data_IF_478428481398
#
_entry.id   IF_478428481398
#
_cell.length_a   1.000
_cell.length_b   1.000
_cell.length_c   1.000
_cell.angle_alpha   90.00
_cell.angle_beta   90.00
_cell.angle_gamma   90.00
#
_symmetry.space_group_name_H-M   'P 1'
#
loop_
_entity.id
_entity.type
_entity.pdbx_description
1 polymer ?
#
# COMPACT_ATOMS: atom_id res chain seq x y z
N UNK A 1 7.92 31.68 -9.94
CA UNK A 1 6.80 32.46 -9.78
C UNK A 1 5.87 30.83 -8.74
N UNK A 2 6.01 29.78 -9.60
CA UNK A 2 4.97 28.55 -9.45
C UNK A 2 4.95 28.22 -7.86
N UNK A 3 6.80 28.33 -7.12
CA UNK A 3 7.38 27.89 -5.93
C UNK A 3 6.86 28.87 -5.13
N UNK A 4 6.58 30.41 -5.03
CA UNK A 4 6.31 31.22 -4.73
C UNK A 4 4.93 31.47 -3.74
N UNK A 5 4.08 31.03 -4.77
CA UNK A 5 2.46 30.80 -4.42
C UNK A 5 2.04 29.27 -3.56
N UNK A 6 3.28 28.34 -4.25
CA UNK A 6 2.86 27.11 -3.15
C UNK A 6 3.07 27.53 -2.00
N UNK A 7 4.45 27.92 -1.36
CA UNK A 7 5.08 28.15 -0.22
C UNK A 7 4.03 29.43 0.48
N UNK A 8 3.49 30.10 -0.22
CA UNK A 8 2.41 31.34 0.58
C UNK A 8 1.16 30.46 1.06
N UNK A 9 0.90 29.29 0.50
CA UNK A 9 -0.27 28.41 0.64
C UNK A 9 0.09 27.41 2.01
N UNK A 10 1.28 27.01 1.96
CA UNK A 10 1.67 26.20 3.29
C UNK A 10 2.02 27.24 4.40
N UNK A 11 2.41 28.37 4.72
CA UNK A 11 2.43 29.44 5.25
C UNK A 11 0.77 29.96 5.59
N UNK A 12 -0.34 30.29 4.85
CA UNK A 12 -1.68 30.41 5.01
C UNK A 12 -2.24 29.32 5.89
N UNK A 13 -2.16 28.09 5.57
CA UNK A 13 -2.28 27.18 5.96
C UNK A 13 -2.32 26.72 7.58
N UNK A 14 -1.19 26.55 6.98
CA UNK A 14 -0.12 26.69 8.70
C UNK A 14 -0.28 27.45 9.50
N UNK A 15 -0.84 28.66 9.75
CA UNK A 15 -1.60 29.96 10.11
C UNK A 15 -2.76 29.47 10.71
N UNK A 16 -3.69 29.20 9.99
CA UNK A 16 -5.06 28.59 9.83
C UNK A 16 -5.19 27.33 11.17
N UNK A 17 -4.56 26.43 10.50
CA UNK A 17 -4.45 25.32 11.95
C UNK A 17 -3.56 25.82 12.97
N UNK A 18 -2.54 26.08 13.18
CA UNK A 18 -2.16 26.57 14.51
C UNK A 18 -3.16 27.45 15.37
N UNK A 19 -3.24 28.69 14.78
CA UNK A 19 -4.34 29.67 15.08
C UNK A 19 -5.69 29.70 15.46
N UNK A 20 -5.99 28.91 14.36
CA UNK A 20 -7.97 28.70 14.36
C UNK A 20 -8.05 27.44 15.13
N UNK A 21 -7.51 26.29 14.83
CA UNK A 21 -7.73 24.71 15.34
C UNK A 21 -6.92 24.77 16.38
N UNK A 22 -5.76 25.51 16.65
CA UNK A 22 -4.62 25.41 18.01
C UNK A 22 -4.09 23.66 17.82
N UNK A 23 -4.07 23.39 16.47
CA UNK A 23 -3.23 21.77 15.90
C UNK A 23 -2.19 21.93 16.17
N UNK A 24 -1.19 20.66 16.16
CA UNK A 24 0.63 21.38 15.59
C UNK A 24 0.33 20.75 14.34
N UNK A 25 0.75 22.04 13.32
CA UNK A 25 1.33 21.55 12.05
C UNK A 25 2.56 21.62 11.75
N UNK A 26 3.00 20.47 10.97
CA UNK A 26 4.55 19.47 10.78
C UNK A 26 4.57 19.58 9.67
N UNK A 27 5.25 20.32 8.86
CA UNK A 27 5.60 20.90 7.65
C UNK A 27 6.59 19.66 6.86
N UNK A 28 6.26 19.04 6.07
CA UNK A 28 6.96 18.03 5.10
C UNK A 28 8.18 18.33 4.18
N UNK A 29 9.45 18.50 4.15
CA UNK A 29 10.07 19.51 3.25
C UNK A 29 10.98 18.23 2.04
N UNK A 30 10.41 17.10 1.71
CA UNK A 30 10.50 16.07 0.65
C UNK A 30 9.68 16.12 -0.22
N UNK A 31 9.89 16.94 -1.29
CA UNK A 31 9.24 17.23 -2.92
C UNK A 31 8.28 16.32 -3.64
N UNK A 32 8.94 14.84 -3.21
CA UNK A 32 8.65 14.35 -3.98
C UNK A 32 7.36 12.94 -4.20
N UNK A 33 6.42 13.09 -3.09
CA UNK A 33 5.46 11.87 -3.00
C UNK A 33 3.84 13.35 -2.47
N UNK A 34 4.03 14.68 -2.39
CA UNK A 34 2.74 14.90 -2.79
C UNK A 34 1.80 15.03 -1.00
N UNK A 35 2.69 15.25 0.00
CA UNK A 35 2.06 15.35 1.35
C UNK A 35 2.94 16.71 1.46
N UNK A 36 2.22 17.94 1.88
CA UNK A 36 2.71 18.95 2.34
C UNK A 36 3.27 19.07 3.84
N UNK A 37 2.38 18.43 4.43
CA UNK A 37 2.19 18.67 5.94
C UNK A 37 1.32 17.78 6.71
N UNK A 38 2.31 17.46 8.14
CA UNK A 38 1.15 16.41 8.75
C UNK A 38 0.30 17.07 9.74
N UNK A 39 -0.65 17.06 10.16
CA UNK A 39 -1.53 17.86 11.05
C UNK A 39 -1.79 16.65 12.15
N UNK A 40 -1.61 17.29 13.78
CA UNK A 40 -1.52 16.88 15.02
C UNK A 40 -2.80 17.21 15.57
N UNK A 41 -3.87 16.94 16.14
CA UNK A 41 -4.91 16.98 16.59
C UNK A 41 -4.32 17.66 18.08
N UNK A 42 -4.98 18.81 18.90
CA UNK A 42 -4.30 19.37 19.99
C UNK A 42 -5.34 19.84 21.22
N UNK A 43 -5.80 19.35 22.05
CA UNK A 43 -6.67 19.53 22.93
C UNK A 43 -5.69 19.84 23.95
N UNK A 44 -6.64 21.13 24.53
CA UNK A 44 -5.99 21.68 25.71
C UNK A 44 -4.59 22.55 25.59
N UNK A 45 -3.80 22.65 23.98
CA UNK A 45 -2.56 22.37 23.26
C UNK A 45 -1.80 21.51 23.67
N UNK A 46 -1.87 20.32 24.06
CA UNK A 46 -1.57 18.98 24.32
C UNK A 46 -1.56 17.99 22.94
N UNK A 47 -0.92 17.78 22.14
CA UNK A 47 -1.15 16.67 21.11
C UNK A 47 -1.70 15.31 21.53
N UNK A 48 -2.87 15.30 20.79
CA UNK A 48 -3.20 13.80 21.01
C UNK A 48 -3.22 12.71 20.53
N UNK A 49 -1.82 12.59 19.81
CA UNK A 49 -1.89 11.37 18.47
C UNK A 49 -2.78 11.47 17.61
N UNK A 50 -3.90 12.16 17.26
CA UNK A 50 -4.34 11.92 16.52
C UNK A 50 -3.76 12.71 15.13
N UNK A 51 -3.61 11.98 14.05
CA UNK A 51 -3.41 12.45 13.05
C UNK A 51 -4.10 12.73 11.68
N UNK A 52 -3.00 13.92 10.62
CA UNK A 52 -3.99 13.55 9.35
C UNK A 52 -3.36 14.15 8.62
N UNK A 53 -2.91 13.53 7.10
CA UNK A 53 -2.12 14.50 6.40
C UNK A 53 -2.57 15.06 4.92
N UNK A 54 -2.19 16.09 4.95
CA UNK A 54 -2.82 17.32 3.60
C UNK A 54 -1.37 17.60 2.25
N UNK A 55 -2.36 17.55 1.70
CA UNK A 55 -1.98 18.53 0.08
C UNK A 55 -2.06 19.45 0.04
N UNK A 56 -1.26 20.57 0.41
CA UNK A 56 -1.79 22.16 -0.16
C UNK A 56 -1.70 22.37 -1.65
N UNK A 57 -2.76 23.01 -2.18
CA UNK A 57 -2.76 23.45 -3.73
C UNK A 57 -3.13 25.35 -2.99
N UNK A 58 -2.03 26.32 -3.77
CA UNK A 58 -2.42 27.54 -3.66
C UNK A 58 -2.84 28.13 -5.01
N UNK A 59 -3.31 29.00 -5.08
CA UNK A 59 -3.75 29.93 -6.10
C UNK A 59 -5.02 30.35 -6.74
N UNK A 60 -5.33 30.77 -7.60
CA UNK A 60 -6.72 30.97 -8.21
C UNK A 60 -6.31 30.38 -8.95
N UNK A 61 -5.98 29.56 -10.03
CA UNK A 61 -6.15 28.53 -11.13
C UNK A 61 -7.06 27.57 -10.66
N UNK A 62 -6.54 26.77 -9.03
CA UNK A 62 -7.46 25.73 -8.48
C UNK A 62 -9.22 26.37 -8.33
N UNK A 63 -9.27 27.60 -8.45
CA UNK A 63 -10.87 27.77 -8.37
C UNK A 63 -11.72 28.57 -9.74
N UNK A 64 -10.65 28.12 -11.13
CA UNK A 64 -11.69 28.49 -12.18
C UNK A 64 -12.36 27.28 -12.17
N UNK A 65 -12.43 26.16 -12.02
CA UNK A 65 -13.85 25.47 -12.84
C UNK A 65 -14.90 25.15 -10.94
N UNK A 66 -15.81 25.90 -10.88
CA UNK A 66 -16.63 25.64 -10.04
C UNK A 66 -17.50 24.41 -10.16
N UNK A 67 -18.29 23.67 -9.61
CA UNK A 67 -18.97 22.48 -10.03
C UNK A 67 -20.38 23.28 -10.18
N UNK A 68 -21.07 22.16 -11.40
CA UNK A 68 -22.17 23.06 -12.30
C UNK A 68 -23.62 23.68 -11.24
N UNK A 69 -23.49 23.14 -9.99
CA UNK A 69 -24.29 23.76 -8.68
C UNK A 69 -23.58 25.02 -7.90
N UNK A 70 -22.20 25.14 -8.33
CA UNK A 70 -21.52 25.94 -7.42
C UNK A 70 -21.19 25.80 -6.03
N UNK A 71 -21.74 24.35 -5.93
CA UNK A 71 -21.71 24.00 -4.48
C UNK A 71 -19.93 23.84 -4.06
N UNK A 72 -19.27 23.97 -4.84
CA UNK A 72 -17.64 23.53 -4.70
C UNK A 72 -16.39 24.48 -6.31
N UNK A 73 -15.44 23.33 -5.96
CA UNK A 73 -14.26 23.48 -7.37
C UNK A 73 -13.61 22.06 -7.44
N UNK A 74 -13.84 21.42 -8.78
CA UNK A 74 -13.01 20.76 -9.15
C UNK A 74 -11.43 20.85 -8.70
N UNK A 75 -11.27 20.05 -8.11
CA UNK A 75 -9.45 19.68 -7.95
C UNK A 75 -8.98 18.96 -9.42
N UNK A 76 -8.42 18.70 -10.02
CA UNK A 76 -7.38 18.25 -10.71
C UNK A 76 -6.50 17.60 -11.32
N UNK A 77 -5.62 16.56 -10.88
CA UNK A 77 -4.70 15.86 -11.30
C UNK A 77 -4.10 15.30 -12.32
N UNK A 78 -3.61 15.55 -13.42
CA UNK A 78 -3.53 14.63 -14.34
C UNK A 78 -2.01 14.47 -14.82
N UNK A 79 -0.84 15.22 -14.03
CA UNK A 79 0.27 14.87 -13.88
C UNK A 79 1.10 13.63 -13.43
N UNK A 80 0.32 13.53 -12.58
CA UNK A 80 0.65 12.27 -11.76
C UNK A 80 -0.66 11.28 -11.05
N UNK A 81 -0.85 10.97 -12.22
CA UNK A 81 -1.97 9.53 -12.36
C UNK A 81 -1.99 8.97 -11.07
N UNK A 82 -0.87 8.18 -10.41
CA UNK A 82 -0.49 6.76 -9.17
C UNK A 82 -0.66 7.99 -8.18
N UNK A 83 -0.72 9.58 -7.96
CA UNK A 83 -0.69 10.27 -7.11
C UNK A 83 -1.88 9.50 -5.89
N UNK A 84 -3.35 9.14 -6.97
CA UNK A 84 -4.31 9.02 -6.25
C UNK A 84 -4.01 7.63 -5.26
N UNK A 85 -3.66 6.49 -5.73
CA UNK A 85 -3.01 5.49 -4.96
C UNK A 85 -1.62 5.48 -3.54
N UNK A 86 -1.27 6.07 -3.98
CA UNK A 86 -0.23 6.44 -3.00
C UNK A 86 -1.14 7.38 -1.49
N UNK A 87 -1.96 9.03 -2.28
CA UNK A 87 -3.03 9.11 -1.03
C UNK A 87 -3.84 8.03 -0.27
N UNK A 88 -4.26 7.38 -1.43
CA UNK A 88 -5.51 5.98 -0.42
C UNK A 88 -4.86 5.42 0.26
N UNK A 89 -3.71 5.27 0.25
CA UNK A 89 -2.84 4.16 1.27
C UNK A 89 -2.27 4.57 2.16
N UNK A 90 -2.58 5.96 2.52
CA UNK A 90 -1.53 6.33 4.04
C UNK A 90 -2.94 5.49 5.13
N UNK A 91 -2.02 5.40 5.89
CA UNK A 91 -2.68 5.22 7.06
C UNK A 91 -3.26 5.96 8.60
N UNK A 92 -3.38 7.12 7.88
CA UNK A 92 -4.14 8.72 8.34
C UNK A 92 -4.74 8.89 7.25
N UNK A 93 -5.85 9.76 7.26
CA UNK A 93 -7.10 10.70 6.45
C UNK A 93 -5.98 11.50 5.91
N UNK A 94 -5.77 11.39 4.64
CA UNK A 94 -5.65 12.42 3.49
C UNK A 94 -6.72 13.17 3.01
N UNK A 95 -5.94 14.65 3.15
CA UNK A 95 -7.05 15.84 2.70
C UNK A 95 -6.29 16.59 1.78
N UNK A 96 -7.04 16.80 0.15
CA UNK A 96 -6.46 17.94 -0.56
C UNK A 96 -7.51 19.15 0.11
N UNK A 97 -6.19 20.24 0.40
CA UNK A 97 -6.38 21.70 0.71
C UNK A 97 -6.63 22.76 -0.42
N UNK A 98 -7.26 23.63 -0.97
CA UNK A 98 -7.11 24.26 -1.79
C UNK A 98 -7.34 25.57 -0.29
N UNK A 99 -6.10 26.63 -1.19
CA UNK A 99 -5.85 27.99 -0.27
C UNK A 99 -6.46 29.10 -1.13
N UNK A 100 -7.09 29.76 -1.17
CA UNK A 100 -7.62 31.37 -1.90
C UNK A 100 -6.58 31.99 -1.32
N UNK A 101 -5.32 32.46 -1.68
CA UNK A 101 -4.14 33.50 -1.01
C UNK A 101 -4.77 35.09 -0.99
N UNK A 102 -5.40 35.38 -1.94
CA UNK A 102 -6.06 36.62 -1.94
C UNK A 102 -7.21 36.68 -1.16
N UNK A 103 -8.12 35.89 -0.57
CA UNK A 103 -8.83 35.93 0.36
C UNK A 103 -8.63 35.64 1.28
N UNK A 104 -7.25 34.64 1.95
CA UNK A 104 -6.59 33.96 3.12
C UNK A 104 -7.82 33.11 3.69
N UNK A 105 -8.29 32.45 2.49
CA UNK A 105 -9.39 31.30 2.55
C UNK A 105 -9.23 29.76 2.45
N UNK A 106 -8.70 28.59 3.13
CA UNK A 106 -8.98 27.32 2.83
C UNK A 106 -10.08 26.57 2.74
N UNK A 107 -10.22 25.59 1.47
CA UNK A 107 -11.18 24.61 1.72
C UNK A 107 -10.35 23.60 1.81
N UNK A 108 -11.22 22.51 2.05
CA UNK A 108 -10.45 20.49 2.35
C UNK A 108 -11.85 19.96 1.65
N UNK A 109 -11.05 18.96 1.35
CA UNK A 109 -11.72 17.42 0.98
C UNK A 109 -10.96 16.05 1.63
N UNK A 110 -11.65 15.45 2.13
CA UNK A 110 -10.95 14.11 2.52
C UNK A 110 -10.59 13.50 0.48
N UNK A 111 -9.69 12.84 0.64
CA UNK A 111 -9.30 12.06 -0.16
C UNK A 111 -10.17 10.50 0.07
N UNK A 112 -10.52 9.86 -0.59
CA UNK A 112 -11.40 8.94 -0.18
C UNK A 112 -11.64 8.05 -1.90
N UNK A 113 -11.73 6.79 -2.20
CA UNK A 113 -13.03 6.16 -3.07
C UNK A 113 -14.37 6.23 -3.60
N UNK A 114 -14.58 7.45 -2.56
CA UNK A 114 -15.98 7.94 -3.11
C UNK A 114 -15.75 9.65 -3.37
N UNK A 115 -14.79 9.95 -2.87
CA UNK A 115 -14.63 11.26 -2.89
C UNK A 115 -13.51 11.71 -4.27
N UNK A 116 -12.79 10.99 -5.04
CA UNK A 116 -12.05 10.66 -5.96
C UNK A 116 -12.81 9.80 -7.05
N UNK A 117 -12.44 10.54 -8.08
CA UNK A 117 -12.99 9.65 -9.44
C UNK A 117 -11.92 9.84 -10.04
N UNK A 118 -11.60 8.64 -10.48
CA UNK A 118 -10.39 8.24 -11.91
C UNK A 118 -10.80 8.73 -13.39
N UNK A 119 -9.96 9.28 -14.00
CA UNK A 119 -10.04 9.92 -15.34
C UNK A 119 -9.02 9.00 -16.12
N UNK A 120 -9.53 9.59 -17.28
CA UNK A 120 -8.53 8.66 -18.45
C UNK A 120 -7.20 9.24 -18.52
N UNK A 121 -6.57 10.68 -18.10
CA UNK A 121 -5.48 10.39 -17.56
C UNK A 121 -4.85 11.22 -16.29
N UNK A 122 -6.09 10.80 -15.55
CA UNK A 122 -5.71 11.36 -13.84
C UNK A 122 -6.94 10.87 -12.94
N UNK A 123 -7.08 11.90 -12.42
CA UNK A 123 -7.74 11.58 -11.17
C UNK A 123 -8.76 13.10 -11.00
N UNK A 124 -10.39 13.17 -10.43
CA UNK A 124 -10.16 14.31 -9.68
C UNK A 124 -11.61 14.14 -8.72
N UNK A 125 -11.28 15.29 -7.32
CA UNK A 125 -12.04 15.36 -6.49
C UNK A 125 -12.98 16.86 -6.60
N UNK A 126 -13.67 16.82 -5.94
CA UNK A 126 -14.81 17.85 -5.40
C UNK A 126 -14.81 18.20 -3.62
N UNK A 127 -13.66 19.57 -4.24
CA UNK A 127 -13.54 20.45 -3.00
C UNK A 127 -14.84 21.41 -2.23
N UNK A 128 -15.66 20.82 -1.69
CA UNK A 128 -16.88 21.64 -1.53
C UNK A 128 -16.78 23.49 -1.05
N UNK A 129 -17.41 23.81 -1.37
CA UNK A 129 -17.45 25.51 -0.73
C UNK A 129 -17.58 25.82 0.73
N UNK A 130 -18.48 24.81 1.10
CA UNK A 130 -18.78 24.60 2.76
C UNK A 130 -17.75 24.02 3.35
N UNK A 131 -16.54 22.95 3.09
CA UNK A 131 -15.99 22.65 3.58
C UNK A 131 -14.49 23.25 3.76
N UNK A 132 -14.94 24.70 4.81
CA UNK A 132 -13.87 25.45 5.13
C UNK A 132 -13.23 25.14 5.92
N UNK A 133 -11.33 25.14 5.97
CA UNK A 133 -10.43 24.91 7.13
C UNK A 133 -10.27 26.34 8.31
N UNK A 134 -11.60 26.33 9.06
CA UNK A 134 -11.60 27.46 10.09
C UNK A 134 -12.16 26.53 11.45
N UNK A 135 -12.85 27.10 12.14
CA UNK A 135 -13.51 26.27 13.39
C UNK A 135 -14.48 25.45 13.36
N UNK A 136 -15.13 25.93 12.04
CA UNK A 136 -16.09 24.95 11.66
C UNK A 136 -15.91 23.09 11.79
N UNK A 137 -14.24 23.29 10.90
CA UNK A 137 -13.37 21.92 10.30
C UNK A 137 -13.21 21.37 11.92
N UNK A 138 -13.11 21.57 13.19
CA UNK A 138 -12.35 21.13 14.02
C UNK A 138 -13.01 19.81 14.53
N UNK A 139 -14.66 19.84 15.06
CA UNK A 139 -15.53 18.43 15.01
C UNK A 139 -15.28 17.16 13.76
N UNK A 140 -15.57 17.89 12.72
CA UNK A 140 -15.51 16.71 11.52
C UNK A 140 -14.10 16.33 11.06
N UNK A 141 -12.84 17.22 11.39
CA UNK A 141 -11.59 16.87 10.97
C UNK A 141 -11.10 15.95 12.08
N UNK A 142 -11.50 16.02 13.65
CA UNK A 142 -11.21 15.52 14.78
C UNK A 142 -11.99 13.86 14.66
N UNK A 143 -13.49 13.90 14.20
CA UNK A 143 -14.49 12.71 14.33
C UNK A 143 -13.85 11.96 12.91
N UNK A 144 -13.08 12.52 11.60
CA UNK A 144 -12.57 11.72 10.89
C UNK A 144 -11.39 10.75 11.21
N UNK A 145 -10.31 11.40 11.95
CA UNK A 145 -9.15 10.77 12.59
C UNK A 145 -9.43 10.24 13.41
N UNK A 146 -10.56 10.05 14.35
CA UNK A 146 -10.26 9.39 15.50
C UNK A 146 -11.43 7.84 15.04
N UNK A 147 -12.36 7.90 13.84
CA UNK A 147 -13.04 7.05 13.16
C UNK A 147 -12.46 6.30 12.20
N UNK A 148 -10.68 7.11 11.70
CA UNK A 148 -10.39 6.42 10.71
C UNK A 148 -9.91 5.32 10.64
N UNK A 149 -10.41 4.47 9.63
CA UNK A 149 -10.53 2.77 8.95
C UNK A 149 -9.71 3.60 7.91
N UNK A 150 -8.29 2.94 6.89
CA UNK A 150 -7.70 3.00 6.02
C UNK A 150 -9.02 2.31 4.80
N UNK A 151 -9.16 3.03 3.59
CA UNK A 151 -10.31 2.83 2.97
C UNK A 151 -10.09 1.81 1.63
N UNK A 152 -8.75 1.56 1.68
CA UNK A 152 -8.12 0.18 1.10
C UNK A 152 -7.40 -0.54 3.16
N UNK A 153 -8.39 -1.49 3.30
CA UNK A 153 -7.60 -2.13 3.90
C UNK A 153 -6.33 -2.70 3.31
N UNK A 154 -5.14 -1.96 4.14
CA UNK A 154 -3.53 -1.81 3.55
C UNK A 154 -3.73 -3.88 3.67
N UNK A 155 -2.97 -4.45 2.92
CA UNK A 155 -2.79 -5.96 3.00
C UNK A 155 -2.14 -6.00 4.60
N UNK A 156 -1.75 -4.94 5.28
CA UNK A 156 -1.66 -4.93 6.19
C UNK A 156 -2.36 -4.92 7.62
N UNK A 157 -3.44 -4.86 7.49
CA UNK A 157 -4.55 -4.94 8.53
C UNK A 157 -5.41 -5.81 8.05
N UNK A 158 -5.86 -6.06 7.35
CA UNK A 158 -5.96 -7.80 6.96
C UNK A 158 -5.13 -8.95 7.74
N UNK A 159 -3.85 -8.53 7.10
CA UNK A 159 -2.91 -9.67 7.60
C UNK A 159 -2.52 -9.75 9.18
N UNK A 160 -2.95 -8.71 9.57
CA UNK A 160 -2.48 -8.01 11.25
C UNK A 160 -3.77 -8.35 11.94
N UNK A 161 -5.17 -8.11 11.61
CA UNK A 161 -6.45 -8.80 12.11
C UNK A 161 -6.78 -10.15 11.93
N UNK A 162 -5.94 -10.71 10.68
CA UNK A 162 -6.46 -12.28 10.93
C UNK A 162 -5.37 -13.04 12.00
N UNK A 163 -4.21 -12.35 11.92
CA UNK A 163 -3.10 -12.95 12.91
C UNK A 163 -3.81 -12.71 14.09
N UNK A 164 -4.52 -11.16 14.62
CA UNK A 164 -4.51 -11.02 16.10
C UNK A 164 -5.80 -12.16 16.17
N UNK A 165 -6.50 -11.96 15.40
CA UNK A 165 -8.15 -13.14 15.82
C UNK A 165 -7.70 -14.04 15.78
N UNK A 166 -7.03 -14.71 14.80
CA UNK A 166 -5.86 -16.70 15.42
C UNK A 166 -5.24 -16.26 16.74
N UNK A 167 -4.73 -15.77 16.78
CA UNK A 167 -3.41 -15.65 18.27
C UNK A 167 -4.97 -15.47 19.56
N UNK A 168 -6.26 -14.86 19.24
CA UNK A 168 -7.10 -14.82 20.67
C UNK A 168 -8.25 -15.78 20.58
N UNK A 169 -7.77 -16.27 19.39
CA UNK A 169 -8.87 -17.62 19.54
C UNK A 169 -8.00 -19.02 19.70
N UNK A 170 -6.76 -18.83 20.16
CA UNK A 170 -5.65 -19.64 20.59
C UNK A 170 -5.47 -20.64 19.42
N UNK A 171 -5.46 -19.89 18.04
CA UNK A 171 -5.54 -20.82 17.14
C UNK A 171 -3.82 -20.89 16.39
N UNK A 172 -2.99 -21.68 15.58
CA UNK A 172 -1.78 -21.76 15.28
C UNK A 172 -2.29 -20.93 13.71
N UNK A 173 -1.24 -20.27 13.34
CA UNK A 173 -1.27 -19.16 12.13
C UNK A 173 -0.34 -19.95 10.98
N UNK A 174 -1.19 -21.05 10.92
CA UNK A 174 -0.63 -22.21 9.54
C UNK A 174 -1.50 -22.14 8.72
N UNK A 175 -1.76 -22.43 7.35
CA UNK A 175 -2.91 -23.03 6.19
C UNK A 175 -3.72 -23.93 6.94
N UNK A 176 -4.76 -23.65 6.97
CA UNK A 176 -5.79 -24.66 7.38
C UNK A 176 -7.03 -23.81 6.89
N UNK A 177 -8.02 -24.71 6.88
CA UNK A 177 -9.75 -23.75 6.37
C UNK A 177 -9.86 -22.99 7.12
N UNK A 178 -9.33 -22.78 8.88
CA UNK A 178 -9.98 -21.85 9.47
C UNK A 178 -9.49 -20.37 9.31
N UNK A 179 -8.04 -20.72 9.77
CA UNK A 179 -6.79 -19.44 9.13
C UNK A 179 -7.38 -18.74 7.84
N UNK A 180 -8.01 -20.13 6.90
CA UNK A 180 -8.30 -19.06 5.30
C UNK A 180 -9.67 -18.15 5.40
N UNK A 181 -10.44 -19.23 6.46
CA UNK A 181 -11.85 -18.21 6.95
C UNK A 181 -11.94 -17.08 7.77
N UNK A 182 -10.87 -17.70 8.38
CA UNK A 182 -10.61 -16.07 9.32
C UNK A 182 -10.05 -14.89 8.33
N UNK A 183 -8.85 -15.16 7.18
CA UNK A 183 -8.16 -13.99 6.36
C UNK A 183 -9.57 -13.47 5.81
N UNK A 184 -10.53 -14.22 4.88
CA UNK A 184 -11.02 -14.17 4.43
C UNK A 184 -12.86 -13.48 4.70
N UNK A 185 -12.56 -13.47 6.22
CA UNK A 185 -13.79 -12.72 6.82
C UNK A 185 -13.29 -11.39 7.23
N UNK A 186 -13.76 -10.62 6.52
CA UNK A 186 -13.37 -9.28 7.27
C UNK A 186 -12.91 -8.07 6.04
N UNK A 187 -12.75 -8.58 4.69
CA UNK A 187 -12.19 -7.53 3.79
C UNK A 187 -13.67 -7.15 2.93
N UNK A 188 -13.85 -6.05 2.73
CA UNK A 188 -15.02 -4.93 1.72
C UNK A 188 -14.37 -5.91 0.12
N UNK A 189 -13.35 -6.39 -0.24
CA UNK A 189 -12.55 -7.00 -1.48
C UNK A 189 -13.29 -7.93 -1.89
N UNK A 190 -14.15 -8.94 -1.09
CA UNK A 190 -14.91 -10.03 -1.67
C UNK A 190 -15.17 -9.96 -3.09
N UNK A 191 -15.59 -8.40 -3.68
CA UNK A 191 -16.53 -8.49 -4.92
C UNK A 191 -15.40 -8.25 -5.76
N UNK A 192 -14.15 -8.02 -5.81
CA UNK A 192 -12.98 -7.86 -6.61
C UNK A 192 -12.73 -8.96 -7.55
N UNK A 193 -12.46 -8.71 -8.73
CA UNK A 193 -11.62 -9.67 -9.31
C UNK A 193 -10.29 -9.80 -8.92
N UNK A 194 -9.78 -11.00 -7.17
CA UNK A 194 -8.60 -11.13 -7.12
C UNK A 194 -7.67 -11.64 -8.16
N UNK A 195 -6.56 -10.94 -8.31
CA UNK A 195 -5.59 -11.73 -8.51
C UNK A 195 -4.70 -12.67 -8.15
N UNK A 196 -4.56 -13.69 -8.53
CA UNK A 196 -4.03 -15.51 -8.26
C UNK A 196 -2.56 -14.53 -7.62
N UNK A 197 -1.79 -15.52 -6.77
CA UNK A 197 -0.85 -15.53 -6.73
C UNK A 197 -0.28 -15.89 -7.21
N UNK A 198 1.35 -15.83 -7.75
CA UNK A 198 2.55 -16.74 -8.70
C UNK A 198 3.23 -17.23 -8.35
N UNK A 199 3.48 -18.36 -8.19
CA UNK A 199 5.32 -19.38 -7.84
C UNK A 199 5.20 -19.77 -8.85
N UNK A 200 6.81 -19.89 -8.66
CA UNK A 200 6.95 -21.46 -9.30
C UNK A 200 8.25 -22.42 -8.43
N UNK A 201 8.44 -23.64 -8.11
CA UNK A 201 8.81 -24.54 -7.59
C UNK A 201 8.64 -24.55 -5.81
N UNK A 202 7.72 -24.10 -5.75
CA UNK A 202 7.20 -23.96 -4.43
C UNK A 202 7.13 -25.57 -3.83
N UNK A 203 7.25 -26.02 -2.66
CA UNK A 203 7.54 -27.23 -2.61
C UNK A 203 6.30 -27.68 -1.68
N UNK A 204 5.07 -27.26 -1.80
CA UNK A 204 3.55 -27.03 -1.38
C UNK A 204 3.75 -28.69 -0.58
N UNK A 205 2.85 -29.30 0.22
CA UNK A 205 2.76 -30.42 1.17
C UNK A 205 1.32 -30.24 1.41
N UNK A 206 0.50 -31.44 1.44
CA UNK A 206 -0.87 -31.01 2.10
C UNK A 206 -1.99 -31.74 1.48
N UNK A 207 -3.09 -31.18 1.32
CA UNK A 207 -4.73 -31.23 1.30
C UNK A 207 -5.08 -30.53 -0.40
N UNK A 208 -4.65 -29.25 -0.25
CA UNK A 208 -5.25 -27.80 -0.37
C UNK A 208 -5.02 -28.01 -2.13
N UNK A 209 -5.86 -27.58 -2.82
CA UNK A 209 -5.63 -27.75 -4.38
C UNK A 209 -4.29 -26.84 -4.68
N UNK A 210 -3.85 -26.29 -3.93
CA UNK A 210 -2.64 -25.53 -4.42
C UNK A 210 -1.25 -26.47 -4.35
N UNK A 211 -1.70 -27.32 -3.44
CA UNK A 211 -0.24 -28.47 -3.75
C UNK A 211 -0.47 -29.08 -5.12
N UNK A 212 -1.57 -29.84 -5.43
CA UNK A 212 -1.40 -30.07 -6.84
C UNK A 212 -0.83 -28.96 -8.07
N UNK A 213 -1.19 -28.11 -7.75
CA UNK A 213 -0.78 -27.09 -8.38
C UNK A 213 0.54 -26.54 -8.71
N UNK A 214 1.19 -26.82 -7.70
CA UNK A 214 2.74 -26.55 -7.31
C UNK A 214 3.62 -28.15 -7.66
N UNK A 215 2.94 -28.71 -7.80
CA UNK A 215 3.58 -29.84 -8.43
C UNK A 215 3.28 -30.22 -9.44
N UNK A 216 2.60 -29.82 -10.46
CA UNK A 216 2.19 -29.71 -11.86
C UNK A 216 3.38 -29.21 -12.35
N UNK A 217 4.41 -30.57 -13.13
CA UNK A 217 5.81 -29.66 -13.71
C UNK A 217 5.12 -29.28 -14.93
N UNK A 218 5.87 -27.75 -15.05
CA UNK A 218 5.12 -26.96 -16.25
C UNK A 218 6.54 -25.89 -16.05
N UNK A 219 7.19 -25.57 -17.59
CA UNK A 219 7.84 -24.48 -17.68
C UNK A 219 6.64 -22.85 -17.36
N UNK A 220 5.56 -23.15 -16.84
CA UNK A 220 4.86 -21.96 -16.69
C UNK A 220 5.02 -22.02 -14.93
N UNK A 221 4.89 -20.40 -14.45
CA UNK A 221 4.72 -20.45 -13.29
C UNK A 221 2.97 -20.84 -12.72
N UNK A 222 3.11 -21.29 -11.34
CA UNK A 222 1.89 -21.82 -11.24
C UNK A 222 0.93 -20.68 -10.41
N UNK A 223 -0.37 -20.46 -10.61
CA UNK A 223 -0.89 -19.38 -10.35
C UNK A 223 -1.89 -20.08 -9.53
N UNK A 224 -2.25 -19.71 -8.48
CA UNK A 224 -2.77 -19.68 -6.60
C UNK A 224 -3.77 -18.33 -6.24
N UNK A 225 -5.05 -18.75 -6.81
CA UNK A 225 -6.15 -18.24 -6.16
C UNK A 225 -6.54 -18.11 -4.93
N UNK A 226 -7.17 -17.63 -4.17
CA UNK A 226 -7.95 -17.85 -2.35
C UNK A 226 -8.88 -19.10 -2.63
N UNK A 227 -9.44 -19.90 -3.58
CA UNK A 227 -9.80 -21.02 -3.18
C UNK A 227 -9.21 -21.93 -3.32
N UNK A 228 -8.43 -21.96 -4.46
CA UNK A 228 -7.03 -23.18 -4.45
C UNK A 228 -5.99 -23.13 -3.16
N UNK A 229 -6.44 -21.95 -2.35
CA UNK A 229 -5.45 -22.12 -0.53
C UNK A 229 -6.24 -22.43 0.28
N UNK A 230 -7.99 -22.73 0.09
CA UNK A 230 -8.38 -22.81 1.20
C UNK A 230 -8.51 -24.27 2.06
N UNK A 231 -7.43 -24.83 2.01
CA UNK A 231 -7.15 -26.13 2.55
C UNK A 231 -5.88 -26.02 2.96
N UNK A 232 -5.26 -27.18 3.77
CA UNK A 232 -4.47 -27.71 4.72
C UNK A 232 -2.99 -27.65 3.89
N UNK A 233 -2.19 -26.87 4.04
CA UNK A 233 -0.91 -26.82 2.69
C UNK A 233 0.19 -26.31 4.14
N UNK A 234 1.40 -26.74 3.58
CA UNK A 234 2.87 -26.74 4.37
C UNK A 234 4.09 -26.80 3.63
N UNK A 235 5.45 -25.99 3.69
CA UNK A 235 6.48 -26.42 3.33
C UNK A 235 7.16 -26.66 4.56
N UNK A 236 8.65 -27.35 4.27
CA UNK A 236 9.27 -27.71 5.71
C UNK A 236 9.81 -26.61 6.06
N UNK A 237 10.30 -26.98 7.31
CA UNK A 237 11.12 -25.48 8.19
C UNK A 237 11.84 -25.48 7.44
N UNK A 238 12.79 -24.29 7.41
CA UNK A 238 13.50 -23.34 7.53
C UNK A 238 13.33 -23.20 5.69
N UNK A 239 12.55 -23.66 4.71
CA UNK A 239 12.72 -23.99 3.43
C UNK A 239 12.43 -22.39 2.73
N UNK A 240 13.84 -21.79 2.41
CA UNK A 240 14.19 -21.17 1.78
C UNK A 240 13.06 -20.55 0.64
N UNK A 241 12.59 -19.39 0.44
CA UNK A 241 11.38 -19.18 -0.79
C UNK A 241 12.20 -17.49 -1.08
N UNK A 242 12.51 -17.42 -2.48
CA UNK A 242 12.74 -16.42 -3.30
C UNK A 242 11.43 -15.24 -3.57
N UNK A 243 11.13 -14.23 -3.09
CA UNK A 243 10.18 -13.30 -3.55
C UNK A 243 10.94 -11.74 -4.35
N UNK A 244 10.12 -12.09 -5.61
CA UNK A 244 10.38 -10.53 -6.49
C UNK A 244 9.33 -10.05 -6.71
N UNK A 245 9.42 -8.45 -7.42
CA UNK A 245 8.48 -7.92 -7.53
C UNK A 245 7.69 -8.28 -9.07
N UNK A 246 8.73 -8.00 -10.03
CA UNK A 246 8.51 -8.21 -11.02
C UNK A 246 8.79 -9.66 -11.98
N UNK A 247 7.26 -9.72 -12.97
CA UNK A 247 6.68 -10.91 -13.72
C UNK A 247 7.98 -11.24 -14.52
N UNK A 248 8.78 -10.84 -14.76
CA UNK A 248 9.84 -10.73 -15.81
C UNK A 248 10.96 -12.02 -15.28
N UNK A 249 10.94 -11.50 -14.23
CA UNK A 249 12.01 -12.35 -13.52
C UNK A 249 11.35 -13.60 -13.19
N UNK A 250 10.11 -14.05 -13.11
CA UNK A 250 9.63 -15.06 -12.83
C UNK A 250 9.32 -16.17 -14.04
N UNK A 251 8.89 -15.43 -15.44
CA UNK A 251 8.92 -16.05 -16.31
C UNK A 251 10.19 -16.25 -16.70
N UNK A 252 11.28 -15.47 -16.54
CA UNK A 252 12.51 -15.80 -17.58
C UNK A 252 13.00 -17.17 -16.40
N UNK A 253 12.78 -17.10 -14.88
CA UNK A 253 13.52 -18.06 -14.07
C UNK A 253 12.90 -19.62 -14.76
N UNK A 254 11.27 -19.03 -14.45
CA UNK A 254 10.39 -20.40 -15.19
C UNK A 254 11.14 -20.95 -16.42
N UNK A 255 11.12 -20.46 -17.36
CA UNK A 255 11.75 -20.32 -18.66
C UNK A 255 13.15 -21.20 -18.54
N UNK A 256 13.90 -20.57 -18.01
CA UNK A 256 15.76 -20.65 -18.10
C UNK A 256 15.78 -21.82 -17.04
N UNK A 257 15.43 -22.06 -16.32
CA UNK A 257 15.43 -22.90 -14.83
C UNK A 257 15.04 -23.95 -14.52
N UNK A 258 13.70 -23.76 -15.00
CA UNK A 258 12.71 -24.76 -14.64
C UNK A 258 12.56 -25.34 -13.85
N UNK A 259 13.32 -26.77 -13.35
CA UNK A 259 12.59 -27.63 -11.70
C UNK A 259 14.35 -27.05 -11.24
N UNK A 260 15.11 -26.59 -11.83
CA UNK A 260 16.77 -26.37 -11.06
C UNK A 260 16.24 -24.91 -10.87
N UNK A 261 15.06 -24.42 -10.32
CA UNK A 261 14.81 -22.90 -9.61
C UNK A 261 14.35 -23.34 -8.66
N UNK A 262 15.08 -22.37 -7.52
CA UNK A 262 14.46 -22.81 -5.99
C UNK A 262 13.57 -21.98 -5.88
N UNK A 263 12.56 -22.61 -5.18
CA UNK A 263 11.18 -21.41 -4.63
C UNK A 263 11.22 -20.59 -5.17
N UNK A 264 10.40 -20.01 -5.88
CA UNK A 264 10.11 -18.43 -6.29
C UNK A 264 8.58 -18.04 -6.06
N UNK A 265 8.52 -17.11 -5.20
CA UNK A 265 7.16 -16.48 -5.57
C UNK A 265 7.22 -14.57 -6.26
N UNK A 266 6.36 -14.40 -7.08
CA UNK A 266 6.16 -13.09 -7.51
C UNK A 266 5.22 -12.48 -6.85
N UNK A 267 5.51 -10.95 -6.42
CA UNK A 267 3.89 -10.52 -6.23
C UNK A 267 3.38 -9.75 -6.77
N UNK A 268 3.99 -9.40 -8.04
CA UNK A 268 3.66 -8.24 -9.79
C UNK A 268 2.99 -7.34 -9.20
N UNK A 269 3.75 -6.29 -8.73
CA UNK A 269 3.40 -5.47 -8.15
C UNK A 269 2.77 -5.25 -6.58
N UNK A 270 1.67 -4.68 -6.10
CA UNK A 270 1.15 -4.61 -4.40
C UNK A 270 0.48 -5.74 -4.10
N UNK A 271 0.66 -6.59 -3.36
CA UNK A 271 0.30 -8.17 -3.20
C UNK A 271 -1.03 -8.36 -3.16
N UNK A 272 -1.74 -9.33 -4.07
CA UNK A 272 -2.83 -9.58 -3.66
C UNK A 272 -3.50 -10.51 -2.84
N UNK A 273 -4.72 -10.50 -2.65
CA UNK A 273 -5.10 -11.13 -1.48
C UNK A 273 -4.91 -12.41 -1.07
N UNK A 274 -4.33 -13.74 -2.48
CA UNK A 274 -4.05 -14.46 -2.37
C UNK A 274 -2.77 -14.54 -2.38
N UNK A 275 -1.61 -13.75 -2.72
CA UNK A 275 -0.39 -13.52 -2.63
C UNK A 275 -0.01 -13.23 -0.92
N UNK A 276 -1.07 -12.39 -0.19
CA UNK A 276 -0.65 -12.11 1.39
C UNK A 276 -0.74 -13.12 2.28
N UNK A 277 -2.13 -14.10 1.69
CA UNK A 277 -2.00 -15.41 2.11
C UNK A 277 -1.44 -16.42 2.29
N UNK A 278 -0.99 -16.65 1.44
CA UNK A 278 0.43 -17.02 0.85
C UNK A 278 1.69 -16.96 1.69
N UNK A 279 1.82 -15.98 1.21
CA UNK A 279 2.97 -14.89 2.53
C UNK A 279 3.05 -15.26 3.79
N UNK A 280 1.72 -15.08 4.62
CA UNK A 280 1.20 -15.56 5.96
C UNK A 280 1.52 -16.56 5.97
N UNK A 281 1.36 -17.92 5.40
CA UNK A 281 1.04 -19.13 5.42
C UNK A 281 2.36 -19.69 5.69
N UNK A 282 3.60 -19.18 4.66
CA UNK A 282 4.39 -19.77 4.74
C UNK A 282 5.70 -19.47 6.13
N UNK A 283 5.36 -18.09 6.19
CA UNK A 283 5.45 -17.22 7.67
C UNK A 283 5.55 -18.20 8.83
N UNK A 284 4.14 -18.89 8.64
CA UNK A 284 3.24 -19.75 9.99
C UNK A 284 4.19 -20.88 9.75
N UNK A 285 4.94 -21.43 8.49
CA UNK A 285 5.28 -23.06 8.64
C UNK A 285 7.08 -22.49 8.89
N UNK A 286 7.20 -21.50 9.47
CA UNK A 286 8.91 -21.03 10.00
C UNK A 286 9.63 -21.23 8.31
N UNK A 287 9.36 -20.83 6.82
CA UNK A 287 9.88 -20.76 5.58
C UNK A 287 10.85 -19.35 5.93
N UNK A 288 12.00 -19.09 5.61
CA UNK A 288 12.83 -18.49 5.24
C UNK A 288 12.29 -17.72 4.01
N UNK A 289 11.90 -16.11 3.73
CA UNK A 289 11.62 -15.50 2.82
C UNK A 289 13.04 -14.43 2.25
N UNK A 290 13.25 -14.66 1.26
CA UNK A 290 14.43 -13.32 0.69
C UNK A 290 13.61 -12.79 -0.21
N UNK A 291 13.52 -11.98 0.01
CA UNK A 291 12.53 -10.65 -0.86
C UNK A 291 13.80 -9.46 -1.87
N UNK A 292 13.31 -9.44 -3.00
CA UNK A 292 13.71 -8.20 -3.79
C UNK A 292 12.80 -7.69 -4.17
N UNK A 293 12.21 -5.77 -4.09
CA UNK A 293 11.50 -5.43 -4.30
C UNK A 293 12.49 -4.99 -5.05
N UNK A 294 11.50 -3.81 -5.97
CA UNK A 294 12.62 -2.56 -6.75
C UNK A 294 12.33 -1.52 -5.81
N UNK A 295 13.65 -0.91 -6.04
CA UNK A 295 14.31 0.21 -5.36
C UNK A 295 13.49 1.58 -5.49
N UNK A 296 11.71 1.77 -4.94
CA UNK A 296 11.13 2.54 -5.30
C UNK A 296 10.00 2.81 -4.14
N UNK A 297 9.10 3.40 -3.97
CA UNK A 297 8.85 4.19 -2.45
C UNK A 297 7.64 3.10 -2.36
N UNK A 298 6.95 1.97 -3.74
CA UNK A 298 5.70 1.11 -3.55
C UNK A 298 6.78 0.01 -2.81
N UNK A 299 7.81 -0.46 -3.44
CA UNK A 299 8.84 -1.86 -2.74
C UNK A 299 9.22 -1.19 -1.26
N UNK A 300 9.58 0.04 -1.18
CA UNK A 300 10.23 0.17 0.69
C UNK A 300 8.68 0.19 1.54
N UNK A 301 7.39 0.42 0.79
CA UNK A 301 6.20 0.08 1.59
C UNK A 301 5.89 -1.54 1.53
N UNK A 302 6.03 -2.18 0.63
CA UNK A 302 5.84 -3.19 0.76
C UNK A 302 6.48 -4.40 1.78
N UNK A 303 7.65 -4.15 1.43
CA UNK A 303 8.86 -4.72 2.82
C UNK A 303 8.50 -4.22 4.16
N UNK A 304 8.12 -2.71 4.11
CA UNK A 304 7.07 -2.65 5.58
C UNK A 304 6.19 -3.30 5.54
N UNK A 305 5.37 -3.50 4.95
CA UNK A 305 3.61 -3.88 5.17
C UNK A 305 4.06 -5.25 5.87
N UNK A 306 4.40 -6.17 5.13
CA UNK A 306 4.99 -7.76 4.92
C UNK A 306 5.65 -8.02 6.64
N UNK A 307 6.89 -6.96 6.92
CA UNK A 307 7.32 -6.94 8.50
C UNK A 307 6.31 -6.80 9.71
N UNK A 308 5.72 -6.03 9.19
CA UNK A 308 4.69 -5.90 10.56
C UNK A 308 3.72 -6.79 10.36
N UNK A 309 3.03 -7.55 9.47
CA UNK A 309 2.51 -8.61 9.36
C UNK A 309 2.95 -9.84 9.81
N UNK A 310 3.89 -9.95 10.82
CA UNK A 310 4.51 -11.34 11.23
C UNK A 310 4.93 -11.92 10.10
N UNK A 311 5.28 -12.09 9.26
CA UNK A 311 6.19 -12.01 7.82
C UNK A 311 7.27 -11.51 8.44
N UNK A 312 8.41 -11.89 8.30
CA UNK A 312 10.01 -11.07 8.62
C UNK A 312 10.36 -11.65 7.50
N UNK A 313 11.10 -10.90 6.21
CA UNK A 313 11.36 -11.24 5.11
C UNK A 313 13.12 -10.61 5.41
N UNK A 314 13.65 -11.29 4.70
CA UNK A 314 15.28 -10.84 4.99
C UNK A 314 15.35 -10.73 2.87
N UNK A 315 16.09 -9.20 3.28
CA UNK A 315 16.58 -8.60 2.03
C UNK A 315 17.52 -9.62 1.26
N UNK A 316 17.15 -10.23 -0.05
CA UNK A 316 17.46 -10.97 -1.18
C UNK A 316 18.79 -9.98 -1.78
N UNK A 317 19.79 -10.13 -0.84
CA UNK A 317 21.27 -9.22 -1.44
C UNK A 317 21.74 -9.91 -2.73
N UNK A 318 22.21 -9.29 -3.52
CA UNK A 318 22.80 -9.81 -4.46
C UNK A 318 24.43 -9.81 -3.97
N UNK A 319 25.62 -10.91 -4.95
CA UNK A 319 26.79 -10.70 -4.28
C UNK A 319 27.65 -9.73 -5.05
N UNK A 320 26.59 -8.96 -5.46
CA UNK A 320 27.23 -7.79 -6.59
C UNK A 320 27.55 -6.91 -5.80
N UNK A 321 28.74 -6.07 -5.89
CA UNK A 321 29.04 -4.60 -5.15
C UNK A 321 28.86 -3.74 -5.71
N UNK A 322 27.68 -2.46 -5.77
CA UNK A 322 27.77 -1.39 -6.51
C UNK A 322 26.89 -0.77 -7.33
N UNK A 323 25.87 -1.87 -7.48
CA UNK A 323 24.42 -1.61 -8.56
C UNK A 323 23.70 -0.86 -7.46
N UNK A 324 23.27 0.68 -7.65
CA UNK A 324 21.77 1.18 -7.30
C UNK A 324 20.90 1.38 -8.34
N UNK A 325 20.67 0.60 -9.04
CA UNK A 325 19.80 0.50 -9.77
C UNK A 325 18.68 0.11 -9.45
N UNK A 326 17.27 0.99 -9.84
CA UNK A 326 15.94 1.18 -9.41
C UNK A 326 15.31 -0.08 -9.79
N UNK A 327 15.44 -1.00 -10.35
CA UNK A 327 14.34 -2.04 -11.19
C UNK A 327 15.18 -3.61 -11.45
N UNK A 328 14.65 -4.29 -10.89
CA UNK A 328 14.34 -5.52 -11.02
C UNK A 328 15.42 -5.99 -12.47
N UNK A 329 14.51 -5.85 -13.40
CA UNK A 329 15.11 -6.34 -14.60
C UNK A 329 16.39 -6.18 -14.80
N UNK A 330 17.19 -5.15 -14.57
CA UNK A 330 19.02 -4.74 -14.28
C UNK A 330 19.72 -5.55 -13.84
N UNK A 331 19.18 -6.19 -13.24
CA UNK A 331 20.07 -7.13 -12.06
C UNK A 331 19.46 -8.65 -12.73
N UNK A 332 18.91 -9.04 -13.59
CA UNK A 332 18.36 -10.10 -13.86
C UNK A 332 18.80 -11.63 -13.80
N UNK A 333 20.06 -11.42 -14.73
CA UNK A 333 21.15 -12.49 -15.03
C UNK A 333 21.99 -12.67 -13.28
N UNK A 334 22.09 -11.75 -12.34
CA UNK A 334 22.35 -12.09 -11.20
C UNK A 334 21.13 -12.87 -10.33
N UNK A 335 20.11 -12.74 -9.90
CA UNK A 335 18.33 -12.96 -9.47
C UNK A 335 18.69 -14.28 -10.34
N UNK A 336 19.13 -14.55 -11.42
CA UNK A 336 18.59 -15.99 -12.19
C UNK A 336 20.04 -16.80 -11.23
N UNK A 337 21.21 -16.14 -11.15
CA UNK A 337 22.52 -17.08 -10.80
C UNK A 337 21.82 -17.80 -9.39
N UNK A 338 21.09 -16.96 -8.77
CA UNK A 338 20.73 -16.85 -7.10
C UNK A 338 20.00 -18.03 -6.94
N UNK A 339 18.68 -17.97 -8.27
CA UNK A 339 17.43 -18.81 -8.30
C UNK A 339 18.19 -20.19 -8.71
N UNK A 340 19.15 -20.22 -9.37
CA UNK A 340 19.94 -21.50 -9.63
C UNK A 340 20.00 -22.57 -8.36
N UNK A 341 19.86 -24.03 -8.97
CA UNK A 341 20.08 -24.86 -7.71
C UNK A 341 21.53 -25.60 -8.52
N UNK A 342 22.67 -25.56 -7.99
CA UNK A 342 23.87 -26.05 -8.02
C UNK A 342 23.76 -27.70 -8.28
N UNK A 343 24.31 -27.98 -9.12
CA UNK A 343 24.02 -29.69 -9.74
C UNK A 343 24.80 -30.64 -8.57
#
# INVERSE_FOLDING_TARGET
>A
MTDSIGRAGVYGVGLIVSNVLQWKFREQHESDCGIDAILEVAMHDRPTGQLLAIQIKSGASYFREPTPSGSGWVFRESRRPRLLDYWLSFDIPVLVVLYDSARQIAYWQQVTSTTATRTHTGFKLIVPRDHRLDASADYPLRAMSAAWTPERESGQFQIVRAVAACRAAGLPVVPSSQLWQTFNSGSAEVLAVDRPALAHQLPLRGDARAVYRSNEHSDMPAQFDMQSLSGSWHVAQETTVYVCENPIVMHTAAAKLGQRCKPLICLNGYPSRATKYLLLGLAGCGARMLIHPDHDALGKRLIRDLSFAAVAPEPWRHRCVGSTSHHEERCLDHMLSDLAIES
#
